data_IF_632590446455
#
_entry.id   IF_632590446455
#
_cell.length_a   1.000
_cell.length_b   1.000
_cell.length_c   1.000
_cell.angle_alpha   90.00
_cell.angle_beta   90.00
_cell.angle_gamma   90.00
#
_symmetry.space_group_name_H-M   'P 1'
#
loop_
_entity.id
_entity.type
_entity.pdbx_description
1 polymer ?
#
# COMPACT_ATOMS: atom_id res chain seq x y z
N UNK A 1 -11.79 2.16 20.91
CA UNK A 1 -12.73 0.28 20.75
C UNK A 1 -13.93 0.57 21.28
N UNK A 2 -14.24 0.45 22.72
CA UNK A 2 -15.00 0.35 23.47
C UNK A 2 -16.31 0.86 23.34
N UNK A 3 -16.21 2.23 22.91
CA UNK A 3 -17.11 3.09 22.55
C UNK A 3 -18.14 2.71 21.30
N UNK A 4 -17.57 2.03 20.52
CA UNK A 4 -17.76 2.07 19.03
C UNK A 4 -18.41 0.88 19.19
N UNK A 5 -17.72 -0.30 20.03
CA UNK A 5 -18.52 -1.11 20.08
C UNK A 5 -19.80 -1.38 21.31
N UNK A 6 -19.83 -0.31 21.96
CA UNK A 6 -21.24 -0.47 22.58
C UNK A 6 -22.09 0.34 21.78
N UNK A 7 -21.65 0.90 20.61
CA UNK A 7 -22.53 1.40 19.75
C UNK A 7 -23.46 1.22 18.47
N UNK A 8 -22.71 -0.31 18.59
CA UNK A 8 -22.60 -1.63 17.34
C UNK A 8 -21.76 -0.97 16.07
N UNK A 9 -21.15 0.11 16.65
CA UNK A 9 -19.87 0.10 15.08
C UNK A 9 -18.47 -0.69 15.18
N UNK A 10 -17.91 -0.88 14.10
CA UNK A 10 -16.66 -1.84 13.71
C UNK A 10 -15.74 -0.62 14.05
N UNK A 11 -14.45 -0.87 14.31
CA UNK A 11 -13.58 0.08 14.59
C UNK A 11 -12.51 -0.86 13.55
N UNK A 12 -12.32 0.42 12.70
CA UNK A 12 -10.98 -0.26 11.62
C UNK A 12 -10.43 0.51 11.58
N UNK A 13 -8.71 -0.55 11.80
CA UNK A 13 -7.78 0.64 12.17
C UNK A 13 -6.63 1.04 10.81
N UNK A 14 -6.54 2.21 10.57
CA UNK A 14 -6.09 2.25 9.46
C UNK A 14 -4.35 2.94 9.67
N UNK A 15 -3.92 1.98 8.29
CA UNK A 15 -2.38 2.57 8.66
C UNK A 15 -1.79 2.75 7.26
N UNK A 16 -0.64 3.37 6.84
CA UNK A 16 0.30 4.28 5.82
C UNK A 16 1.35 2.98 5.73
N UNK A 17 1.45 1.90 4.77
CA UNK A 17 2.15 0.72 4.62
C UNK A 17 3.81 1.00 4.75
N UNK A 18 4.08 2.10 3.76
CA UNK A 18 5.54 2.14 3.35
C UNK A 18 5.90 3.41 3.78
N UNK A 19 5.41 4.64 3.82
CA UNK A 19 5.60 6.02 4.29
C UNK A 19 6.40 5.97 5.71
N UNK A 20 7.50 5.89 5.60
CA UNK A 20 8.46 6.28 6.94
C UNK A 20 8.29 7.67 7.55
N UNK A 21 8.33 8.73 6.66
CA UNK A 21 8.39 10.15 6.99
C UNK A 21 7.29 11.05 5.63
N UNK A 22 6.92 11.86 6.50
CA UNK A 22 6.07 12.96 5.27
C UNK A 22 7.02 13.94 5.18
N UNK A 23 6.47 15.00 4.13
CA UNK A 23 7.21 16.40 3.39
C UNK A 23 6.93 17.05 5.28
N UNK A 24 8.27 17.79 5.10
CA UNK A 24 8.14 18.73 6.62
C UNK A 24 8.93 18.44 7.66
N UNK A 25 8.49 17.06 8.02
CA UNK A 25 8.94 16.50 9.30
C UNK A 25 10.53 16.47 9.53
N UNK A 26 11.47 17.67 10.15
CA UNK A 26 12.81 17.98 9.80
C UNK A 26 13.87 16.82 10.85
N UNK A 27 12.94 16.47 11.97
CA UNK A 27 13.48 15.44 13.22
C UNK A 27 13.17 13.95 13.31
N UNK A 28 13.96 13.23 13.11
CA UNK A 28 13.33 12.03 13.40
C UNK A 28 13.84 11.64 14.73
N UNK A 29 13.22 10.18 15.30
CA UNK A 29 13.75 9.66 16.62
C UNK A 29 15.13 8.84 16.22
N UNK A 30 16.07 8.59 17.17
CA UNK A 30 17.02 7.34 17.50
C UNK A 30 16.75 6.46 16.45
N UNK A 31 15.37 5.99 16.86
CA UNK A 31 15.38 4.31 16.71
C UNK A 31 14.61 4.65 15.33
N UNK A 32 13.99 5.59 14.74
CA UNK A 32 13.26 5.19 13.51
C UNK A 32 13.48 4.51 12.40
N UNK A 33 13.14 3.71 11.55
CA UNK A 33 13.56 2.97 10.38
C UNK A 33 14.85 3.50 9.81
N UNK A 34 14.26 4.97 9.09
CA UNK A 34 15.20 5.46 8.47
C UNK A 34 16.55 5.97 9.29
N UNK A 35 16.63 6.07 10.14
CA UNK A 35 18.02 6.22 11.15
C UNK A 35 18.52 4.94 10.97
N UNK A 36 17.99 4.17 11.89
CA UNK A 36 18.85 2.40 12.32
C UNK A 36 19.11 1.85 10.82
N UNK A 37 18.07 1.88 9.50
CA UNK A 37 18.11 0.75 8.77
C UNK A 37 17.75 1.80 7.24
N UNK A 38 19.10 3.08 7.12
CA UNK A 38 18.78 3.88 5.85
C UNK A 38 18.45 2.94 4.91
N UNK A 39 19.24 1.75 4.29
CA UNK A 39 19.49 1.32 3.12
C UNK A 39 18.12 0.42 2.84
N UNK A 40 17.24 0.62 3.92
CA UNK A 40 15.59 0.13 3.67
C UNK A 40 14.69 0.88 3.19
N UNK A 41 15.08 2.13 3.16
CA UNK A 41 14.45 3.40 2.86
C UNK A 41 14.98 4.48 1.92
N UNK A 42 13.86 5.31 0.49
CA UNK A 42 14.73 5.95 -0.08
C UNK A 42 13.75 7.17 0.20
N UNK A 43 14.64 8.64 0.06
CA UNK A 43 14.08 9.36 -0.23
C UNK A 43 13.25 10.14 -1.81
N UNK A 44 12.12 10.36 -1.99
CA UNK A 44 11.44 11.01 -2.81
C UNK A 44 10.42 11.84 -2.58
N UNK A 45 10.07 13.13 -3.01
CA UNK A 45 9.53 14.25 -3.52
C UNK A 45 9.59 14.73 -1.69
N UNK A 46 10.60 15.07 -1.21
CA UNK A 46 10.36 15.79 0.13
C UNK A 46 10.12 14.11 1.27
N UNK A 47 9.85 13.03 0.95
CA UNK A 47 9.49 12.22 2.03
C UNK A 47 10.36 11.07 1.88
N UNK A 48 10.34 9.84 3.17
CA UNK A 48 11.27 8.85 3.26
C UNK A 48 9.98 7.63 3.09
N UNK A 49 10.79 6.92 1.79
CA UNK A 49 9.73 5.54 1.58
C UNK A 49 10.84 4.50 2.26
N UNK A 50 9.41 3.32 2.75
CA UNK A 50 10.03 2.00 2.90
C UNK A 50 9.62 1.41 1.59
N UNK A 51 11.29 1.08 1.06
CA UNK A 51 11.41 0.34 -0.40
C UNK A 51 10.41 -0.79 -0.40
N UNK A 52 9.34 -0.98 -1.15
CA UNK A 52 8.25 -2.03 -1.54
C UNK A 52 9.00 -3.09 -2.45
N UNK A 53 10.40 -3.01 -2.85
CA UNK A 53 11.25 -3.99 -3.55
C UNK A 53 11.83 -5.02 -2.86
N UNK A 54 12.13 -4.28 -1.20
CA UNK A 54 12.92 -5.13 -0.19
C UNK A 54 11.94 -5.98 0.34
N UNK A 55 12.21 -7.18 0.39
CA UNK A 55 11.20 -8.66 0.91
C UNK A 55 11.37 -8.18 2.51
N UNK A 56 12.70 -8.33 3.02
CA UNK A 56 12.12 -7.90 4.63
C UNK A 56 11.63 -6.35 5.12
N UNK A 57 11.45 -5.70 4.30
CA UNK A 57 10.33 -4.49 4.85
C UNK A 57 9.11 -4.99 5.14
N UNK A 58 8.65 -5.64 3.78
CA UNK A 58 6.94 -6.61 3.37
C UNK A 58 6.82 -7.00 4.82
N UNK A 59 8.03 -8.15 5.34
CA UNK A 59 7.87 -8.78 6.66
C UNK A 59 7.60 -7.91 7.63
N UNK A 60 8.57 -6.70 7.52
CA UNK A 60 8.30 -5.67 8.94
C UNK A 60 6.91 -4.99 8.98
N UNK A 61 6.54 -4.86 8.05
CA UNK A 61 5.09 -4.14 7.74
C UNK A 61 4.21 -5.56 8.63
N UNK A 62 4.16 -6.17 7.76
CA UNK A 62 3.58 -7.26 8.44
C UNK A 62 3.24 -8.05 9.70
N UNK A 63 4.97 -8.02 10.76
CA UNK A 63 4.89 -7.97 11.81
C UNK A 63 4.07 -6.97 12.62
N UNK A 64 4.18 -5.80 12.06
CA UNK A 64 3.95 -4.41 12.76
C UNK A 64 2.46 -4.64 13.31
N UNK A 65 1.45 -5.00 12.13
CA UNK A 65 -0.14 -5.41 11.52
C UNK A 65 -0.16 -6.36 12.48
N UNK A 66 0.89 -7.53 12.46
CA UNK A 66 0.02 -8.83 13.08
C UNK A 66 0.33 -8.47 14.56
N UNK A 67 1.06 -7.57 15.47
CA UNK A 67 1.30 -6.72 16.78
C UNK A 67 -0.20 -6.13 17.16
N UNK A 68 -0.86 -5.16 16.13
CA UNK A 68 -1.52 -4.39 15.95
C UNK A 68 -3.03 -5.58 16.57
N UNK A 69 -3.03 -6.39 15.04
CA UNK A 69 -4.24 -7.80 15.49
C UNK A 69 -4.27 -8.07 16.56
N UNK A 70 -3.42 -8.32 17.10
CA UNK A 70 -3.19 -9.21 18.44
C UNK A 70 -3.00 -8.58 19.86
N UNK A 71 -3.19 -7.70 19.83
CA UNK A 71 -2.97 -6.34 20.62
C UNK A 71 -4.36 -5.86 20.99
N UNK A 72 -4.91 -5.72 20.07
CA UNK A 72 -6.44 -4.35 20.05
C UNK A 72 -7.40 -5.39 19.52
N UNK A 73 -8.63 -4.89 19.91
CA UNK A 73 -10.27 -5.60 19.40
C UNK A 73 -10.44 -4.85 18.34
N UNK A 74 -9.81 -4.83 17.39
CA UNK A 74 -10.59 -4.24 16.24
C UNK A 74 -10.95 -5.06 15.31
N UNK A 75 -12.26 -4.93 14.75
CA UNK A 75 -12.89 -5.47 13.48
C UNK A 75 -12.43 -5.22 12.22
N UNK A 76 -10.90 -4.25 11.72
CA UNK A 76 -10.77 -4.48 10.45
C UNK A 76 -9.47 -3.74 10.82
N UNK A 77 -8.57 -4.22 9.59
CA UNK A 77 -7.35 -3.28 9.40
C UNK A 77 -7.70 -2.51 7.75
N UNK A 78 -7.28 -1.18 7.97
CA UNK A 78 -7.06 -0.86 6.43
C UNK A 78 -6.42 -0.05 5.92
N UNK A 79 -5.82 -0.17 4.65
CA UNK A 79 -4.47 1.06 3.81
C UNK A 79 -5.44 1.53 3.07
N UNK A 80 -4.46 2.33 2.77
CA UNK A 80 -5.04 3.67 1.18
C UNK A 80 -4.58 2.95 0.38
N UNK A 81 -3.69 3.93 -0.51
CA UNK A 81 -3.09 3.77 -1.72
C UNK A 81 -1.68 3.78 -2.31
N UNK A 82 -1.19 4.31 -1.03
CA UNK A 82 -0.02 4.62 -0.77
C UNK A 82 1.01 3.61 -0.68
N UNK A 83 1.56 2.96 -2.33
CA UNK A 83 2.37 1.55 -1.99
C UNK A 83 3.50 2.40 -2.40
N UNK A 84 3.51 2.34 -3.80
CA UNK A 84 4.93 3.26 -4.34
C UNK A 84 4.26 4.85 -4.08
N UNK A 85 5.00 5.55 -4.58
CA UNK A 85 4.38 6.77 -4.21
C UNK A 85 4.14 7.28 -5.66
N UNK A 86 3.27 8.30 -5.32
CA UNK A 86 2.87 9.67 -6.48
C UNK A 86 4.14 9.91 -7.40
N UNK A 87 3.69 9.65 -8.56
CA UNK A 87 4.92 10.13 -9.86
C UNK A 87 4.59 11.58 -9.35
N UNK A 88 6.15 12.40 -9.56
CA UNK A 88 6.45 13.68 -8.83
C UNK A 88 7.12 14.08 -10.19
N UNK A 89 7.61 15.40 -10.67
CA UNK A 89 7.84 15.79 -11.82
C UNK A 89 9.09 15.88 -12.20
N UNK A 90 9.45 15.65 -12.76
CA UNK A 90 11.31 15.50 -13.31
C UNK A 90 11.74 14.38 -11.44
N UNK A 91 11.32 13.35 -11.18
CA UNK A 91 11.41 12.33 -10.25
C UNK A 91 11.76 11.05 -10.63
N UNK A 92 12.34 10.26 -10.45
CA UNK A 92 11.96 8.33 -10.66
C UNK A 92 12.30 7.82 -9.26
N UNK A 93 11.60 6.74 -9.36
CA UNK A 93 11.59 6.18 -8.09
C UNK A 93 13.17 5.73 -7.79
N UNK A 94 13.95 5.49 -6.84
CA UNK A 94 15.20 4.68 -6.94
C UNK A 94 15.19 3.75 -6.42
N UNK A 95 14.72 2.81 -6.89
CA UNK A 95 14.63 1.36 -7.00
C UNK A 95 14.86 0.65 -7.82
N UNK A 96 16.47 1.27 -8.73
CA UNK A 96 16.66 0.92 -10.01
C UNK A 96 17.89 -0.76 -9.25
N UNK A 97 18.39 -0.79 -8.34
CA UNK A 97 19.08 -1.44 -7.75
C UNK A 97 18.60 -2.79 -7.47
N UNK A 98 17.43 -2.77 -6.58
CA UNK A 98 16.96 -3.37 -6.45
C UNK A 98 16.05 -4.27 -7.00
N UNK A 99 15.65 -3.54 -8.19
CA UNK A 99 15.05 -4.33 -9.55
C UNK A 99 16.20 -5.29 -10.13
N UNK A 100 17.43 -4.77 -10.42
CA UNK A 100 18.43 -5.50 -10.75
C UNK A 100 18.95 -6.49 -9.55
N UNK A 101 18.69 -6.82 -8.82
CA UNK A 101 18.89 -7.70 -7.38
C UNK A 101 17.53 -8.90 -7.22
N UNK A 102 16.08 -8.05 -7.51
CA UNK A 102 15.11 -8.94 -7.41
C UNK A 102 14.19 -9.32 -8.48
N UNK A 103 14.56 -8.51 -9.46
CA UNK A 103 13.81 -8.26 -10.83
C UNK A 103 13.97 -9.52 -11.95
N UNK A 104 14.45 -10.35 -11.69
CA UNK A 104 14.77 -11.81 -12.68
C UNK A 104 13.49 -12.31 -12.77
N UNK A 105 13.00 -12.22 -14.54
CA UNK A 105 11.75 -13.10 -14.44
C UNK A 105 10.73 -12.29 -15.37
N UNK A 106 11.09 -10.55 -14.62
CA UNK A 106 10.05 -9.93 -15.32
C UNK A 106 10.29 -8.59 -16.69
N UNK A 107 9.66 -8.68 -17.19
CA UNK A 107 9.67 -8.04 -18.50
C UNK A 107 10.01 -6.29 -18.56
N UNK A 108 9.70 -5.97 -17.72
CA UNK A 108 10.12 -4.82 -17.55
C UNK A 108 9.59 -4.30 -15.50
N UNK A 109 10.37 -2.94 -14.86
CA UNK A 109 10.70 -2.43 -13.92
C UNK A 109 8.56 -2.31 -13.11
N UNK A 110 8.03 -1.96 -14.08
CA UNK A 110 6.63 -2.07 -14.10
C UNK A 110 5.84 -2.83 -13.26
N UNK A 111 5.81 -4.22 -14.41
CA UNK A 111 5.67 -5.34 -13.60
C UNK A 111 6.47 -6.30 -12.70
N UNK A 112 7.50 -5.76 -12.41
CA UNK A 112 7.81 -6.05 -10.91
C UNK A 112 7.49 -5.32 -9.76
N UNK A 113 7.00 -3.91 -9.60
CA UNK A 113 7.02 -2.88 -9.06
C UNK A 113 4.95 -3.65 -8.00
N UNK A 114 4.41 -3.79 -9.32
CA UNK A 114 3.13 -4.34 -9.15
C UNK A 114 3.11 -5.38 -8.03
N UNK A 115 4.59 -6.55 -8.86
CA UNK A 115 4.37 -8.10 -8.23
C UNK A 115 4.64 -7.95 -6.82
N UNK A 116 5.83 -7.04 -6.36
CA UNK A 116 6.03 -6.71 -5.05
C UNK A 116 5.07 -5.91 -3.98
N UNK A 117 4.01 -5.40 -4.59
CA UNK A 117 2.34 -4.61 -3.90
C UNK A 117 1.60 -5.86 -3.60
N UNK A 118 1.51 -6.58 -5.01
CA UNK A 118 0.50 -7.83 -4.74
C UNK A 118 1.26 -9.25 -3.97
N UNK A 119 2.27 -9.17 -4.00
CA UNK A 119 3.17 -9.97 -2.61
C UNK A 119 2.67 -9.31 -0.97
N UNK A 120 2.97 -7.95 -1.43
CA UNK A 120 2.54 -7.33 0.20
C UNK A 120 0.70 -7.77 0.75
N UNK A 121 0.32 -7.04 -0.15
CA UNK A 121 -1.27 -7.20 -0.07
C UNK A 121 -1.50 -9.12 0.10
N UNK A 122 -0.86 -9.87 -0.15
CA UNK A 122 -1.39 -11.31 -0.09
C UNK A 122 -0.67 -11.51 1.36
N UNK A 123 0.20 -11.50 1.84
CA UNK A 123 1.15 -11.54 2.74
C UNK A 123 0.43 -10.50 3.88
N UNK A 124 -0.11 -9.49 3.28
CA UNK A 124 -0.66 -9.04 4.44
C UNK A 124 -1.99 -9.48 4.98
N UNK A 125 -2.60 -9.99 3.99
CA UNK A 125 -3.91 -10.08 4.24
C UNK A 125 -3.92 -11.82 5.39
N UNK A 126 -3.19 -12.76 4.53
CA UNK A 126 -2.49 -14.07 5.30
C UNK A 126 -1.89 -13.87 6.78
N UNK A 127 -1.44 -12.84 7.16
CA UNK A 127 -1.01 -12.19 8.63
C UNK A 127 -2.25 -12.21 9.58
N UNK A 128 -3.10 -11.22 8.62
CA UNK A 128 -4.29 -10.91 9.55
C UNK A 128 -4.94 -11.70 9.59
N UNK A 129 -5.49 -12.80 8.61
CA UNK A 129 -6.74 -13.63 9.18
C UNK A 129 -5.88 -14.95 10.02
N UNK A 130 -4.59 -15.71 10.06
CA UNK A 130 -3.94 -15.97 10.67
C UNK A 130 -3.86 -15.95 11.99
N UNK A 131 -4.09 -14.46 12.63
CA UNK A 131 -4.19 -13.92 13.94
C UNK A 131 -5.48 -13.98 14.15
N UNK A 132 -6.15 -13.24 13.62
CA UNK A 132 -7.75 -13.07 14.06
C UNK A 132 -8.56 -13.36 12.93
N UNK A 133 -9.18 -14.62 12.24
CA UNK A 133 -9.82 -15.14 11.19
C UNK A 133 -11.32 -13.57 10.63
N UNK A 134 -11.21 -13.42 11.98
CA UNK A 134 -12.70 -12.17 11.34
C UNK A 134 -12.22 -10.93 11.25
N UNK A 135 -11.26 -10.56 11.34
CA UNK A 135 -10.90 -9.62 11.33
C UNK A 135 -10.76 -8.93 9.64
N UNK A 136 -11.52 -8.37 9.26
CA UNK A 136 -11.18 -7.80 7.75
C UNK A 136 -10.39 -7.13 7.46
N UNK A 137 -9.85 -7.03 6.30
CA UNK A 137 -8.79 -6.06 5.65
C UNK A 137 -9.09 -5.74 4.56
N UNK A 138 -9.31 -4.70 4.33
CA UNK A 138 -9.59 -3.46 3.19
C UNK A 138 -8.55 -2.43 2.78
N UNK A 139 -8.92 -2.20 1.27
CA UNK A 139 -8.16 -0.85 0.69
C UNK A 139 -8.76 0.05 0.13
N UNK A 140 -8.51 1.27 0.39
CA UNK A 140 -8.67 2.42 -0.48
C UNK A 140 -8.23 3.01 -1.46
N UNK A 141 -8.33 2.02 -2.75
CA UNK A 141 -6.92 2.27 -3.68
C UNK A 141 -7.70 3.97 -4.47
N UNK A 142 -6.46 4.45 -5.29
CA UNK A 142 -6.95 5.71 -6.06
C UNK A 142 -8.49 5.28 -6.89
N UNK A 143 -9.13 6.04 -7.38
CA UNK A 143 -10.42 5.62 -7.95
C UNK A 143 -10.26 5.60 -9.51
N UNK A 144 -9.13 5.42 -10.11
CA UNK A 144 -9.33 5.64 -11.16
C UNK A 144 -7.95 3.94 -11.36
N UNK A 145 -8.63 2.77 -12.09
CA UNK A 145 -7.98 1.95 -12.27
C UNK A 145 -6.98 1.75 -13.21
N UNK A 146 -7.66 2.02 -14.80
CA UNK A 146 -6.86 2.26 -15.71
C UNK A 146 -7.74 3.17 -16.68
N UNK A 147 -7.06 4.30 -17.45
CA UNK A 147 -7.81 5.16 -18.25
C UNK A 147 -8.15 4.00 -20.24
N UNK A 148 -8.60 4.75 -20.41
CA UNK A 148 -9.13 3.76 -21.30
C UNK A 148 -8.23 3.62 -22.95
N UNK A 149 -7.72 5.43 -22.70
CA UNK A 149 -5.93 5.45 -23.41
C UNK A 149 -4.90 4.50 -23.77
N UNK A 150 -5.08 3.64 -22.15
CA UNK A 150 -4.03 3.15 -21.76
C UNK A 150 -4.73 1.78 -22.07
N UNK A 151 -5.11 1.19 -21.34
CA UNK A 151 -5.92 -0.30 -21.91
C UNK A 151 -7.54 -0.14 -21.81
N UNK A 152 -7.09 -1.17 -22.72
CA UNK A 152 -9.01 -1.77 -23.02
C UNK A 152 -9.35 -2.12 -22.17
N UNK A 153 -10.99 -1.80 -21.84
CA UNK A 153 -11.54 -1.81 -20.89
C UNK A 153 -11.60 -0.65 -19.87
N UNK A 154 -10.36 -0.33 -19.74
CA UNK A 154 -10.52 1.15 -19.32
C UNK A 154 -11.68 2.47 -18.88
N UNK A 155 -11.58 3.23 -17.88
CA UNK A 155 -12.63 3.89 -17.95
C UNK A 155 -11.88 4.91 -18.56
N UNK A 156 -13.69 6.05 -19.37
CA UNK A 156 -13.18 7.24 -19.63
C UNK A 156 -12.79 8.70 -19.21
N UNK A 157 -11.54 8.31 -18.25
CA UNK A 157 -10.66 9.01 -17.43
C UNK A 157 -9.54 9.26 -18.36
N UNK A 158 -8.85 10.77 -17.14
CA UNK A 158 -7.20 11.22 -17.60
C UNK A 158 -6.64 11.44 -16.47
N UNK A 159 -7.10 11.06 -15.26
CA UNK A 159 -6.04 10.64 -14.20
C UNK A 159 -5.33 9.97 -14.06
N UNK A 160 -4.52 10.09 -12.50
CA UNK A 160 -3.34 8.78 -11.96
C UNK A 160 -4.19 7.28 -12.07
N UNK A 161 -2.94 6.46 -12.31
CA UNK A 161 -4.24 5.38 -12.65
C UNK A 161 -4.03 4.23 -11.54
N UNK A 162 -3.89 3.49 -10.78
CA UNK A 162 -3.70 2.27 -9.86
C UNK A 162 -2.64 1.74 -10.15
N UNK A 163 -3.02 1.24 -11.60
CA UNK A 163 -2.13 -0.20 -12.42
C UNK A 163 -0.94 0.39 -12.80
N UNK A 164 -0.95 1.34 -14.00
CA UNK A 164 0.22 1.91 -14.58
C UNK A 164 0.91 2.64 -13.45
N UNK A 165 0.81 3.73 -13.05
CA UNK A 165 1.23 4.48 -12.07
C UNK A 165 1.77 4.02 -10.44
N UNK A 166 0.46 3.60 -9.81
CA UNK A 166 0.98 2.97 -8.60
C UNK A 166 1.57 1.98 -8.48
N UNK A 167 1.38 1.17 -9.30
CA UNK A 167 1.45 -0.28 -9.24
C UNK A 167 1.04 -0.96 -8.55
N UNK A 168 -0.40 -1.02 -8.47
CA UNK A 168 -1.77 -1.76 -8.08
C UNK A 168 -2.65 -1.94 -8.28
N UNK A 169 -2.53 -3.38 -8.76
CA UNK A 169 -3.22 -4.40 -9.20
C UNK A 169 -4.69 -4.59 -8.28
N UNK A 170 -5.52 -3.54 -8.08
CA UNK A 170 -6.57 -3.74 -7.36
C UNK A 170 -7.63 -4.83 -7.61
N UNK A 171 -7.85 -5.16 -8.94
CA UNK A 171 -9.23 -6.22 -9.48
C UNK A 171 -8.31 -7.43 -9.36
N UNK A 172 -7.24 -7.99 -9.04
CA UNK A 172 -6.24 -9.26 -8.45
C UNK A 172 -6.73 -9.11 -7.50
N UNK A 173 -6.73 -8.38 -6.61
CA UNK A 173 -6.72 -8.37 -5.10
C UNK A 173 -8.17 -8.60 -4.71
N UNK A 174 -9.14 -8.37 -5.73
CA UNK A 174 -10.63 -8.48 -5.26
C UNK A 174 -10.90 -10.02 -5.89
N UNK A 175 -10.36 -10.24 -6.99
CA UNK A 175 -10.87 -11.89 -7.70
C UNK A 175 -9.89 -12.70 -7.17
N UNK A 176 -8.65 -12.46 -6.41
CA UNK A 176 -8.36 -13.72 -5.49
C UNK A 176 -8.66 -13.58 -4.37
N UNK A 177 -9.66 -13.01 -3.67
CA UNK A 177 -10.12 -13.16 -2.79
C UNK A 177 -9.34 -12.59 -1.26
N UNK A 178 -8.02 -11.46 -1.47
CA UNK A 178 -6.87 -11.02 -0.78
C UNK A 178 -7.42 -10.01 -0.24
N UNK A 179 -8.72 -9.32 -0.28
CA UNK A 179 -9.15 -7.85 0.44
C UNK A 179 -10.84 -8.61 0.43
N UNK A 180 -11.30 -8.13 2.04
CA UNK A 180 -12.35 -8.18 2.50
C UNK A 180 -13.18 -7.45 1.72
N UNK A 181 -13.22 -5.76 1.82
CA UNK A 181 -13.82 -4.80 1.22
C UNK A 181 -12.47 -3.51 0.53
N UNK A 182 -13.17 -3.48 -0.62
CA UNK A 182 -12.60 -1.85 -1.54
C UNK A 182 -13.84 -0.46 -1.31
N UNK A 183 -12.82 0.46 -1.04
CA UNK A 183 -13.75 1.68 -1.23
C UNK A 183 -13.02 2.64 -2.08
N UNK A 184 -12.81 2.82 -3.29
CA UNK A 184 -12.40 3.48 -4.26
C UNK A 184 -12.48 4.65 -3.62
N UNK A 185 -11.17 5.34 -3.90
CA UNK A 185 -11.41 7.32 -3.72
C UNK A 185 -11.71 8.09 -4.45
N UNK A 186 -12.90 8.37 -4.46
CA UNK A 186 -13.88 8.90 -5.67
C UNK A 186 -14.08 11.01 -5.12
N UNK A 187 -12.78 11.38 -5.01
CA UNK A 187 -13.24 12.82 -4.57
C UNK A 187 -13.89 13.87 -5.75
N UNK A 188 -14.47 13.62 -6.67
CA UNK A 188 -14.81 14.26 -8.04
C UNK A 188 -16.65 14.02 -7.67
N UNK A 189 -17.14 15.65 -7.93
CA UNK A 189 -18.53 15.80 -8.02
C UNK A 189 -19.16 14.93 -8.73
N UNK A 190 -20.26 14.17 -8.17
CA UNK A 190 -21.78 13.55 -8.95
C UNK A 190 -22.00 13.53 -10.57
N UNK A 191 -21.41 13.21 -11.33
CA UNK A 191 -21.99 13.24 -12.92
C UNK A 191 -20.35 13.69 -13.84
N UNK A 192 -19.40 13.54 -12.94
CA UNK A 192 -17.77 13.96 -13.20
C UNK A 192 -17.38 12.72 -14.40
#
# INVERSE_FOLDING_TARGET
IEQCHQRGMELHAWINPYRAKTKGTTLLAPNHIAVKSPGRVFAYDGQYIMNPGIPSNREYICKIVDDIVRRYDIDGLHIDDYFYPYPAAGQQIPDQREYQQYGAGFANIGDWRRNNVNIFVKQLADSIHATKPWVKFGVSPFGIYRNARTAAGGSNTRGLQNYDDLYADVIKWVNEGWIDYCVPQLYWQIGH
#
